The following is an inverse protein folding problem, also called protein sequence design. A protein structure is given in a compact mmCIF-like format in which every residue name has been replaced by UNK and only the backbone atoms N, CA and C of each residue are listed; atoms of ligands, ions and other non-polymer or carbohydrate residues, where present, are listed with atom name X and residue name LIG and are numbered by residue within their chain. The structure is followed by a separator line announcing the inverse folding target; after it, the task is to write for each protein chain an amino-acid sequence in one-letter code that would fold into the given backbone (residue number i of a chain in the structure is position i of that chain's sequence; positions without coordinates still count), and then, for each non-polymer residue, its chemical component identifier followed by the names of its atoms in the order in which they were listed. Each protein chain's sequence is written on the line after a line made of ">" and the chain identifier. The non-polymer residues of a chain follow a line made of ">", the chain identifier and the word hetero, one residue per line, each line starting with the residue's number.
data_IF_950180113988
#
_entry.id   IF_950180113988
#
_cell.length_a   1.000
_cell.length_b   1.000
_cell.length_c   1.000
_cell.angle_alpha   90.00
_cell.angle_beta   90.00
_cell.angle_gamma   90.00
#
_symmetry.space_group_name_H-M   'P 1'
#
loop_
_entity.id
_entity.type
_entity.pdbx_description
1 polymer ?
#
# COMPACT_ATOMS: atom_id res chain seq x y z
N UNK A 1 42.51 66.28 61.19
CA UNK A 1 41.57 64.54 61.86
C UNK A 1 41.40 64.44 60.20
N UNK A 2 42.29 63.51 59.51
CA UNK A 2 41.46 63.01 58.33
C UNK A 2 41.08 61.26 57.66
N UNK A 3 40.07 61.60 57.41
CA UNK A 3 39.54 60.08 57.09
C UNK A 3 39.88 60.09 55.20
N UNK A 4 40.63 58.54 55.82
CA UNK A 4 40.99 57.76 54.60
C UNK A 4 39.47 57.13 53.99
N UNK A 5 39.55 57.20 52.78
CA UNK A 5 38.74 56.79 51.64
C UNK A 5 39.17 55.14 51.42
N UNK A 6 38.46 54.33 51.62
CA UNK A 6 38.93 53.05 51.07
C UNK A 6 38.46 52.73 49.47
N UNK A 7 39.01 52.20 48.79
CA UNK A 7 38.70 52.13 47.30
C UNK A 7 38.58 50.90 47.05
N UNK A 8 37.24 50.05 47.39
CA UNK A 8 36.89 48.86 46.68
C UNK A 8 36.95 48.74 45.31
N UNK A 9 37.87 47.70 44.96
CA UNK A 9 38.37 47.36 43.65
C UNK A 9 37.03 46.12 43.73
N UNK A 10 36.03 46.13 42.87
CA UNK A 10 35.50 44.99 42.12
C UNK A 10 36.21 44.44 41.25
N UNK A 11 36.57 43.03 41.18
CA UNK A 11 36.69 42.08 39.70
C UNK A 11 35.50 41.80 39.25
N UNK A 12 34.90 41.84 38.38
CA UNK A 12 34.14 41.25 37.70
C UNK A 12 34.53 40.07 37.15
N UNK A 13 34.39 39.19 37.06
CA UNK A 13 34.89 37.94 36.74
C UNK A 13 34.63 37.78 35.21
N UNK A 14 35.58 37.41 34.08
CA UNK A 14 34.61 36.84 32.91
C UNK A 14 34.78 35.40 32.63
N UNK A 15 33.35 34.86 32.98
CA UNK A 15 32.84 33.89 32.98
C UNK A 15 31.45 33.09 32.44
N UNK A 16 31.34 33.80 31.55
CA UNK A 16 30.27 33.67 30.65
C UNK A 16 30.33 33.77 29.00
N UNK A 17 31.51 32.30 28.59
CA UNK A 17 31.37 32.78 27.35
C UNK A 17 31.98 30.80 26.42
N UNK A 18 31.55 29.89 27.62
CA UNK A 18 31.98 28.70 27.06
C UNK A 18 30.52 27.59 27.35
N UNK A 19 29.30 28.48 27.01
CA UNK A 19 28.29 27.52 27.11
C UNK A 19 27.74 26.68 25.63
N UNK A 20 27.68 28.34 24.98
CA UNK A 20 27.10 28.14 23.54
C UNK A 20 27.64 26.96 22.85
N UNK A 21 28.42 26.66 22.10
CA UNK A 21 28.86 25.59 21.45
C UNK A 21 28.63 24.23 21.66
N UNK A 22 28.81 23.98 22.73
CA UNK A 22 28.07 22.28 23.42
C UNK A 22 26.65 22.16 22.90
N UNK A 23 25.95 22.95 23.21
CA UNK A 23 24.69 23.18 23.13
C UNK A 23 24.40 22.98 21.67
N UNK A 24 24.72 24.15 20.83
CA UNK A 24 24.66 24.25 19.45
C UNK A 24 24.76 22.47 18.53
N UNK A 25 26.03 21.92 19.27
CA UNK A 25 26.60 20.70 18.46
C UNK A 25 25.48 19.60 18.99
N UNK A 26 24.72 19.47 19.95
CA UNK A 26 24.23 18.36 20.92
C UNK A 26 22.49 18.47 20.01
N UNK A 27 22.33 20.09 19.80
CA UNK A 27 21.29 19.79 18.65
C UNK A 27 21.91 19.36 17.21
N UNK A 28 22.71 19.96 16.83
CA UNK A 28 22.76 19.13 15.61
C UNK A 28 23.40 17.63 15.58
N UNK A 29 23.25 17.68 16.35
CA UNK A 29 23.85 15.63 16.28
C UNK A 29 21.97 15.10 16.55
N UNK A 30 21.27 15.58 17.51
CA UNK A 30 19.99 15.23 17.62
C UNK A 30 19.19 14.99 16.35
N UNK A 31 19.02 16.71 15.48
CA UNK A 31 18.76 16.53 14.34
C UNK A 31 19.02 15.83 13.23
N UNK A 32 20.36 15.20 13.07
CA UNK A 32 20.45 13.80 12.34
C UNK A 32 20.60 12.81 12.95
N UNK A 33 20.27 12.02 13.80
CA UNK A 33 19.99 11.09 14.39
C UNK A 33 17.97 11.06 14.21
N UNK A 34 17.68 12.05 14.05
CA UNK A 34 15.92 11.94 13.85
C UNK A 34 16.41 12.20 12.36
N UNK A 35 17.20 12.73 11.32
CA UNK A 35 16.90 12.39 10.35
C UNK A 35 17.73 11.03 9.80
N UNK A 36 18.28 10.63 10.39
CA UNK A 36 18.52 9.08 9.78
C UNK A 36 17.37 8.02 9.97
N UNK A 37 16.69 8.25 11.57
CA UNK A 37 15.55 7.55 11.79
C UNK A 37 14.45 7.34 10.69
N UNK A 38 14.50 8.81 10.08
CA UNK A 38 13.25 8.83 9.76
C UNK A 38 13.16 8.01 8.09
N UNK A 39 14.88 8.63 7.38
CA UNK A 39 15.61 7.85 6.25
C UNK A 39 15.10 6.33 6.61
N UNK A 40 15.53 5.66 7.40
CA UNK A 40 14.97 3.87 7.98
C UNK A 40 14.03 3.65 8.00
N UNK A 41 13.37 4.37 8.50
CA UNK A 41 11.83 4.44 8.33
C UNK A 41 10.70 4.52 7.16
N UNK A 42 11.48 4.98 6.45
CA UNK A 42 11.26 5.14 4.88
C UNK A 42 11.77 3.68 4.28
N UNK A 43 12.69 3.82 4.05
CA UNK A 43 13.60 2.61 3.66
C UNK A 43 12.63 1.52 3.56
N UNK A 44 12.35 1.01 5.37
CA UNK A 44 11.69 -0.30 5.73
C UNK A 44 10.00 -0.35 5.28
N UNK A 45 9.38 0.93 5.01
CA UNK A 45 8.04 0.89 4.17
C UNK A 45 8.01 0.83 2.84
N UNK A 46 8.78 0.58 2.54
CA UNK A 46 9.08 1.29 0.55
C UNK A 46 9.61 -1.07 0.69
N UNK A 47 10.17 -1.75 1.50
CA UNK A 47 10.57 -2.70 1.76
C UNK A 47 8.85 -3.50 2.08
N UNK A 48 8.05 -2.99 2.98
CA UNK A 48 7.03 -4.23 2.90
C UNK A 48 6.20 -3.89 1.07
N UNK A 49 6.47 -2.46 0.90
CA UNK A 49 5.23 -2.57 -0.52
C UNK A 49 5.87 -3.74 -1.69
N UNK A 50 7.44 -3.90 -1.52
CA UNK A 50 8.19 -5.04 -2.73
C UNK A 50 8.51 -6.03 -1.91
N UNK A 51 7.01 -6.99 -1.52
CA UNK A 51 7.07 -8.12 -1.20
C UNK A 51 7.42 -8.80 -2.05
N UNK A 52 7.27 -10.71 -1.54
CA UNK A 52 7.57 -11.79 -2.98
C UNK A 52 6.04 -11.80 -4.12
N UNK A 53 5.06 -11.40 -3.46
CA UNK A 53 3.79 -11.49 -4.12
C UNK A 53 3.62 -9.95 -4.92
N UNK A 54 4.07 -9.00 -4.34
CA UNK A 54 3.55 -7.93 -5.07
C UNK A 54 4.57 -7.94 -6.22
N UNK A 55 5.90 -8.24 -6.40
CA UNK A 55 6.91 -8.41 -7.09
C UNK A 55 6.31 -9.14 -8.36
N UNK A 56 6.01 -10.49 -7.96
CA UNK A 56 5.30 -11.53 -8.74
C UNK A 56 3.77 -11.03 -9.76
N UNK A 57 2.91 -10.03 -8.81
CA UNK A 57 1.88 -9.47 -9.61
C UNK A 57 2.13 -8.60 -10.74
N UNK A 58 3.67 -7.14 -10.25
CA UNK A 58 3.94 -6.77 -11.07
C UNK A 58 4.74 -7.43 -12.40
N UNK A 59 5.28 -8.65 -12.21
CA UNK A 59 6.40 -9.04 -13.06
C UNK A 59 5.11 -9.43 -14.10
N UNK A 60 4.15 -10.48 -13.68
CA UNK A 60 2.89 -11.28 -14.34
C UNK A 60 2.13 -9.97 -15.46
N UNK A 61 1.86 -9.12 -14.92
CA UNK A 61 1.04 -8.12 -15.72
C UNK A 61 2.02 -6.44 -15.65
N UNK A 62 3.30 -6.98 -15.96
CA UNK A 62 3.48 -5.43 -16.85
C UNK A 62 3.60 -5.06 -17.85
N UNK A 63 2.69 -5.64 -18.69
CA UNK A 63 2.15 -5.79 -20.38
C UNK A 63 0.80 -5.60 -20.17
N UNK A 64 -0.05 -5.73 -19.11
CA UNK A 64 -1.45 -5.45 -19.23
C UNK A 64 -1.66 -4.49 -17.96
N UNK A 65 -0.82 -3.12 -18.54
CA UNK A 65 -1.17 -2.00 -17.67
C UNK A 65 -2.53 -1.26 -18.33
N UNK A 66 -2.79 -1.35 -20.03
CA UNK A 66 -4.41 -1.03 -20.06
C UNK A 66 -5.34 -1.67 -20.65
N UNK A 67 -6.24 -1.50 -21.00
CA UNK A 67 -7.80 -2.57 -20.82
C UNK A 67 -7.41 -2.87 -21.62
N UNK A 68 -7.23 -2.54 -23.21
CA UNK A 68 -7.00 -3.63 -24.04
C UNK A 68 -6.19 -4.30 -24.32
N UNK A 69 -5.28 -4.05 -23.45
CA UNK A 69 -4.48 -5.25 -23.29
C UNK A 69 -4.46 -6.34 -22.40
N UNK A 70 -5.17 -5.95 -20.99
CA UNK A 70 -5.86 -6.97 -19.92
C UNK A 70 -7.08 -7.61 -21.21
N UNK A 71 -8.01 -6.93 -21.89
CA UNK A 71 -8.64 -7.63 -22.59
C UNK A 71 -8.35 -8.66 -24.06
N UNK A 72 -7.43 -8.40 -24.79
CA UNK A 72 -6.21 -9.17 -25.36
C UNK A 72 -5.93 -10.78 -24.68
N UNK A 73 -5.62 -10.33 -22.90
CA UNK A 73 -5.16 -11.17 -22.48
C UNK A 73 -6.45 -12.42 -21.61
N UNK A 74 -7.51 -12.04 -22.07
CA UNK A 74 -9.00 -12.60 -21.81
C UNK A 74 -9.54 -12.52 -20.56
N UNK A 75 -8.81 -11.01 -19.82
CA UNK A 75 -10.38 -10.45 -18.93
C UNK A 75 -11.06 -9.54 -19.77
N UNK A 76 -12.21 -9.72 -18.91
CA UNK A 76 -13.37 -9.11 -19.27
C UNK A 76 -13.83 -8.29 -17.95
N UNK A 77 -15.00 -7.15 -18.59
CA UNK A 77 -15.26 -6.39 -17.72
C UNK A 77 -16.37 -7.31 -16.85
N UNK A 78 -16.03 -6.95 -15.36
CA UNK A 78 -16.80 -8.05 -14.52
C UNK A 78 -17.70 -7.09 -13.44
N UNK A 79 -17.16 -6.22 -12.94
CA UNK A 79 -18.05 -4.72 -12.44
C UNK A 79 -17.31 -3.41 -12.86
N UNK A 80 -18.42 -2.76 -12.49
CA UNK A 80 -18.46 -0.99 -12.62
C UNK A 80 -17.31 -0.03 -11.74
N UNK A 81 -16.79 0.51 -11.76
CA UNK A 81 -16.30 1.05 -10.58
C UNK A 81 -16.91 1.04 -9.48
N UNK A 82 -15.72 0.25 -8.30
CA UNK A 82 -16.88 -0.50 -6.78
C UNK A 82 -16.14 0.55 -5.96
N UNK A 83 -16.85 1.62 -5.20
CA UNK A 83 -16.71 2.72 -4.15
C UNK A 83 -17.52 2.15 -2.58
N UNK A 84 -16.75 2.26 -1.65
CA UNK A 84 -17.06 2.18 -0.34
C UNK A 84 -17.43 3.72 -0.20
N UNK A 85 -18.58 3.84 0.58
CA UNK A 85 -18.84 5.06 1.53
C UNK A 85 -17.35 6.29 2.13
N UNK A 86 -16.83 5.65 2.76
CA UNK A 86 -15.48 5.97 3.70
C UNK A 86 -14.47 5.42 3.36
N UNK A 87 -14.30 4.22 2.92
CA UNK A 87 -12.94 3.80 2.73
C UNK A 87 -12.23 3.90 1.55
N UNK A 88 -12.68 4.83 0.69
CA UNK A 88 -12.43 4.97 -0.76
C UNK A 88 -12.81 4.28 -2.42
N UNK A 89 -12.14 3.53 -2.87
CA UNK A 89 -12.60 2.89 -3.77
C UNK A 89 -11.66 1.10 -3.96
N UNK A 90 -12.23 0.72 -4.44
CA UNK A 90 -11.44 -0.66 -5.03
C UNK A 90 -11.28 -0.59 -6.49
N UNK A 91 -12.18 -0.21 -7.72
CA UNK A 91 -11.97 0.04 -8.66
C UNK A 91 -12.85 -0.82 -9.87
N UNK A 92 -12.53 -0.56 -10.84
CA UNK A 92 -13.38 -1.84 -12.13
C UNK A 92 -12.08 -2.80 -12.42
N UNK A 93 -13.24 -3.68 -12.16
CA UNK A 93 -12.88 -5.30 -12.11
C UNK A 93 -12.81 -5.64 -13.58
N UNK A 94 -11.82 -6.35 -14.22
CA UNK A 94 -11.34 -7.18 -15.19
C UNK A 94 -11.09 -8.46 -14.33
N UNK A 95 -11.71 -9.67 -15.03
CA UNK A 95 -12.13 -11.17 -14.50
C UNK A 95 -11.83 -11.81 -15.62
N UNK A 96 -11.07 -12.89 -15.68
CA UNK A 96 -10.29 -13.79 -16.24
C UNK A 96 -10.93 -15.14 -15.67
N UNK A 97 -12.28 -15.40 -16.18
CA UNK A 97 -13.44 -16.26 -15.47
C UNK A 97 -12.71 -18.08 -16.26
N UNK A 98 -11.69 -18.05 -17.06
CA UNK A 98 -10.99 -19.18 -16.87
C UNK A 98 -10.30 -19.39 -15.93
N UNK A 99 -9.30 -18.43 -15.33
CA UNK A 99 -8.56 -18.67 -14.38
C UNK A 99 -9.08 -19.09 -12.89
N UNK A 100 -10.09 -18.13 -12.71
CA UNK A 100 -11.39 -18.37 -12.25
C UNK A 100 -11.81 -19.47 -11.62
N UNK A 101 -11.83 -20.80 -13.04
CA UNK A 101 -12.51 -21.27 -12.61
C UNK A 101 -11.89 -22.85 -13.01
N UNK A 102 -10.33 -22.70 -12.87
CA UNK A 102 -9.20 -23.76 -12.91
C UNK A 102 -9.09 -24.46 -11.50
N UNK A 103 -9.54 -23.54 -10.72
CA UNK A 103 -9.14 -23.85 -8.80
C UNK A 103 -7.93 -23.73 -8.91
N UNK A 104 -6.78 -23.72 -9.06
CA UNK A 104 -5.56 -23.23 -9.03
C UNK A 104 -5.10 -21.65 -8.52
N UNK A 105 -4.52 -21.49 -7.96
CA UNK A 105 -3.66 -20.72 -7.23
C UNK A 105 -2.01 -19.99 -7.44
N UNK A 106 -1.87 -19.07 -8.57
CA UNK A 106 -0.26 -19.07 -9.26
C UNK A 106 0.03 -17.34 -9.29
N UNK A 107 0.88 -17.13 -8.15
CA UNK A 107 1.38 -15.69 -8.33
C UNK A 107 1.51 -15.23 -9.39
N UNK A 108 1.61 -15.38 -10.68
CA UNK A 108 1.99 -14.99 -11.65
C UNK A 108 1.02 -15.45 -12.87
N UNK A 109 -0.46 -15.43 -12.44
CA UNK A 109 -1.72 -15.69 -12.90
C UNK A 109 -2.70 -15.40 -12.80
N UNK A 110 -2.90 -13.54 -11.84
CA UNK A 110 -4.04 -13.14 -11.32
C UNK A 110 -5.17 -13.19 -11.76
N UNK A 111 -6.50 -13.85 -11.13
CA UNK A 111 -8.07 -14.00 -11.84
C UNK A 111 -8.25 -12.81 -12.21
N UNK A 112 -7.91 -11.82 -11.44
CA UNK A 112 -8.56 -10.38 -11.66
C UNK A 112 -7.28 -8.96 -11.77
N UNK A 113 -7.58 -8.61 -12.30
CA UNK A 113 -6.89 -7.25 -12.77
C UNK A 113 -8.02 -6.18 -12.23
N UNK A 114 -7.58 -4.83 -11.54
CA UNK A 114 -8.48 -4.16 -10.76
C UNK A 114 -7.77 -2.47 -11.56
N UNK A 115 -8.44 -1.79 -12.21
CA UNK A 115 -8.24 -0.53 -12.48
C UNK A 115 -8.68 0.30 -11.76
N UNK A 116 -8.00 1.58 -11.94
CA UNK A 116 -8.75 3.15 -11.37
C UNK A 116 -8.91 4.21 -12.67
N UNK A 117 -10.12 4.52 -12.69
CA UNK A 117 -10.32 5.23 -13.31
C UNK A 117 -9.53 6.64 -12.96
N UNK A 118 -8.92 7.35 -13.75
CA UNK A 118 -7.98 8.32 -13.72
C UNK A 118 -7.84 9.10 -15.12
N UNK A 119 -8.46 10.73 -14.96
CA UNK A 119 -8.07 11.57 -16.43
C UNK A 119 -8.56 10.62 -17.32
N UNK A 120 -9.88 10.67 -17.11
CA UNK A 120 -10.45 9.62 -18.66
C UNK A 120 -10.10 8.67 -18.98
N UNK A 121 -9.09 8.11 -18.21
CA UNK A 121 -8.50 6.81 -18.48
C UNK A 121 -8.80 5.77 -16.96
N UNK A 122 -8.59 4.05 -17.52
CA UNK A 122 -8.33 3.20 -16.49
C UNK A 122 -6.66 2.99 -16.36
N UNK A 123 -6.60 2.67 -15.29
CA UNK A 123 -4.55 2.68 -15.15
C UNK A 123 -4.80 1.01 -14.14
N UNK A 124 -3.94 0.40 -14.61
CA UNK A 124 -3.94 -0.79 -13.56
C UNK A 124 -3.48 0.05 -12.45
N UNK A 125 -4.42 -0.48 -11.46
CA UNK A 125 -3.88 -0.30 -9.61
C UNK A 125 -3.72 -1.41 -9.01
N UNK A 126 -4.11 -2.23 -9.29
CA UNK A 126 -4.16 -3.59 -8.53
C UNK A 126 -4.36 -5.11 -8.83
N UNK A 127 -4.06 -6.00 -8.18
CA UNK A 127 -4.54 -7.14 -8.95
C UNK A 127 -5.53 -8.10 -8.08
N UNK A 128 -6.15 -8.79 -8.15
CA UNK A 128 -6.83 -9.65 -7.67
C UNK A 128 -6.41 -11.64 -7.72
N UNK A 129 -6.15 -12.11 -6.46
CA UNK A 129 -6.64 -14.02 -6.86
C UNK A 129 -7.69 -14.16 -6.01
N UNK A 130 -8.51 -14.97 -6.82
CA UNK A 130 -9.72 -15.87 -6.68
C UNK A 130 -9.88 -17.40 -6.62
N UNK A 131 -10.62 -17.91 -5.93
CA UNK A 131 -10.74 -18.94 -5.94
C UNK A 131 -11.99 -19.30 -5.18
N UNK A 132 -13.08 -20.49 -6.28
CA UNK A 132 -14.22 -20.72 -5.61
C UNK A 132 -13.80 -21.51 -4.42
N UNK A 133 -14.79 -21.05 -3.47
CA UNK A 133 -14.37 -21.78 -2.06
C UNK A 133 -14.67 -23.26 -2.21
N UNK A 134 -16.07 -24.46 -2.63
CA UNK A 134 -16.56 -25.12 -3.18
C UNK A 134 -15.52 -25.88 -3.63
N UNK A 135 -14.72 -25.39 -4.84
CA UNK A 135 -13.25 -26.25 -5.29
C UNK A 135 -12.20 -26.37 -4.50
N UNK A 136 -11.68 -25.05 -3.76
CA UNK A 136 -11.19 -25.23 -2.71
C UNK A 136 -10.98 -26.07 -1.28
N UNK A 137 -12.02 -26.17 -0.83
CA UNK A 137 -12.17 -27.12 0.70
C UNK A 137 -12.70 -28.19 0.13
N UNK A 138 -12.98 -28.86 -1.25
CA UNK A 138 -13.09 -30.41 -1.51
C UNK A 138 -11.50 -31.23 -1.46
N UNK A 139 -10.40 -30.01 -1.26
CA UNK A 139 -8.83 -30.36 -1.59
C UNK A 139 -8.47 -29.93 -0.63
N UNK A 140 -8.67 -29.24 0.62
CA UNK A 140 -7.80 -28.45 1.11
C UNK A 140 -8.59 -28.43 2.82
N UNK A 141 -8.17 -28.60 3.31
CA UNK A 141 -8.81 -28.07 5.02
C UNK A 141 -8.21 -27.41 5.37
N UNK A 142 -7.92 -26.00 4.95
CA UNK A 142 -7.18 -24.62 5.74
C UNK A 142 -7.92 -23.51 4.54
N UNK A 143 -8.17 -22.44 4.35
CA UNK A 143 -8.26 -21.62 3.48
C UNK A 143 -7.02 -21.12 3.34
N UNK A 144 -6.59 -20.72 1.55
CA UNK A 144 -5.83 -20.56 0.66
C UNK A 144 -4.94 -19.47 1.63
N UNK A 145 -3.94 -19.90 1.12
CA UNK A 145 -2.14 -18.97 1.37
C UNK A 145 -1.68 -18.69 0.00
N UNK A 146 -1.39 -17.75 -0.41
CA UNK A 146 -0.40 -17.63 -1.25
C UNK A 146 0.82 -16.47 -1.13
N UNK A 147 2.23 -17.33 -1.19
CA UNK A 147 3.21 -16.49 -0.65
C UNK A 147 3.67 -15.88 0.41
N UNK A 148 2.78 -16.32 1.81
CA UNK A 148 2.49 -16.24 2.96
C UNK A 148 1.61 -15.24 3.36
N UNK A 149 0.45 -14.54 2.24
CA UNK A 149 -0.59 -14.05 2.21
C UNK A 149 -2.31 -14.74 2.54
N UNK A 150 -2.73 -14.18 3.61
CA UNK A 150 -4.06 -15.44 3.52
C UNK A 150 -4.97 -14.76 2.60
N UNK A 151 -5.81 -15.61 2.21
CA UNK A 151 -7.56 -14.83 1.78
C UNK A 151 -8.33 -14.28 2.67
N UNK A 152 -9.18 -14.26 2.26
CA UNK A 152 -10.83 -13.74 3.25
C UNK A 152 -11.67 -14.61 2.12
N UNK A 153 -12.72 -14.97 3.20
CA UNK A 153 -13.85 -16.16 2.92
C UNK A 153 -15.05 -14.52 2.10
N UNK A 154 -15.25 -14.70 1.28
CA UNK A 154 -16.90 -13.56 0.39
C UNK A 154 -17.92 -15.02 0.47
N UNK A 155 -18.89 -14.65 0.69
CA UNK A 155 -19.86 -15.78 1.03
C UNK A 155 -20.78 -15.26 -0.44
N UNK A 156 -21.88 -16.33 -0.84
CA UNK A 156 -22.54 -15.77 -1.73
C UNK A 156 -24.23 -15.59 -0.88
N UNK A 157 -24.82 -14.32 -1.84
CA UNK A 157 -24.83 -14.10 -2.41
C UNK A 157 -23.82 -12.34 -2.54
N UNK A 158 -22.90 -12.59 -3.63
CA UNK A 158 -21.70 -10.75 -3.45
C UNK A 158 -21.75 -10.41 -4.57
N UNK A 159 -21.43 -8.82 -4.08
CA UNK A 159 -21.20 -7.90 -5.78
C UNK A 159 -20.53 -8.34 -6.92
N UNK A 160 -19.69 -9.14 -6.71
CA UNK A 160 -19.07 -10.20 -7.99
C UNK A 160 -20.06 -10.76 -8.55
N UNK A 161 -21.16 -11.47 -8.20
CA UNK A 161 -21.92 -12.44 -8.58
C UNK A 161 -21.41 -13.87 -8.85
N UNK A 162 -19.95 -14.08 -8.26
CA UNK A 162 -19.53 -15.09 -8.17
C UNK A 162 -20.10 -16.38 -6.94
N UNK A 163 -19.78 -17.30 -7.36
CA UNK A 163 -19.96 -18.16 -6.00
C UNK A 163 -19.61 -17.85 -4.72
N UNK A 164 -20.07 -18.75 -3.57
CA UNK A 164 -18.82 -18.54 -2.41
C UNK A 164 -17.51 -18.62 -3.00
N UNK A 165 -16.45 -17.86 -2.25
CA UNK A 165 -14.80 -17.64 -3.16
C UNK A 165 -13.79 -17.22 -2.16
N UNK A 166 -12.62 -17.45 -1.86
CA UNK A 166 -11.61 -16.93 -1.04
C UNK A 166 -10.94 -15.61 -2.38
N UNK A 167 -10.38 -14.50 -1.39
CA UNK A 167 -10.28 -13.38 -2.72
C UNK A 167 -8.90 -12.81 -1.85
N UNK A 168 -8.14 -12.29 -2.81
CA UNK A 168 -6.98 -11.61 -1.79
C UNK A 168 -6.47 -10.08 -2.82
N UNK A 169 -6.55 -9.03 -2.47
CA UNK A 169 -6.27 -8.04 -3.66
C UNK A 169 -5.04 -7.41 -2.98
N UNK A 170 -3.84 -7.04 -4.11
CA UNK A 170 -2.87 -7.15 -4.29
C UNK A 170 -2.22 -5.78 -4.62
N UNK A 171 -2.14 -4.46 -4.00
CA UNK A 171 -1.92 -3.09 -4.83
C UNK A 171 -0.65 -3.13 -5.72
N UNK A 172 -0.08 -3.86 -6.27
CA UNK A 172 1.22 -3.50 -6.72
C UNK A 172 1.35 -2.67 -7.32
N UNK A 173 0.53 -2.02 -8.08
CA UNK A 173 0.67 -0.62 -8.51
C UNK A 173 -0.02 1.10 -8.35
N UNK A 174 -0.11 0.70 -7.67
CA UNK A 174 -1.02 1.93 -6.69
C UNK A 174 -0.81 1.74 -5.27
N UNK A 175 -0.02 2.58 -4.50
CA UNK A 175 0.39 2.38 -2.86
C UNK A 175 -1.16 2.38 -2.06
N UNK A 176 -1.36 1.72 -1.52
CA UNK A 176 -3.10 1.64 -0.13
C UNK A 176 -2.26 2.31 0.79
N UNK A 177 -2.63 3.31 1.58
CA UNK A 177 -2.57 3.49 2.99
C UNK A 177 -2.95 2.81 3.92
N UNK A 178 -3.68 1.79 3.78
CA UNK A 178 -4.19 0.66 4.63
C UNK A 178 -3.68 0.00 4.20
N UNK A 179 -2.44 -0.73 3.60
CA UNK A 179 -2.00 -1.67 3.51
C UNK A 179 -2.09 -2.33 2.30
N UNK A 180 -1.12 -2.73 1.66
CA UNK A 180 -0.49 -3.27 0.50
C UNK A 180 -2.11 -4.30 0.03
N UNK A 181 -2.27 -5.43 0.83
CA UNK A 181 -3.65 -6.29 0.58
C UNK A 181 -5.10 -6.11 1.14
N UNK A 182 -5.05 -4.83 1.59
CA UNK A 182 -6.39 -4.19 2.00
C UNK A 182 -7.18 -4.54 1.18
N UNK A 183 -8.33 -4.64 1.09
CA UNK A 183 -9.27 -4.63 -0.57
C UNK A 183 -10.01 -3.21 -0.70
N UNK A 184 -9.92 -2.04 0.00
CA UNK A 184 -10.32 -0.80 -0.18
C UNK A 184 -8.81 0.31 -0.12
N UNK A 185 -8.72 1.32 -0.94
CA UNK A 185 -7.87 2.39 -1.35
C UNK A 185 -8.27 3.59 -1.14
N UNK A 186 -7.95 4.29 -0.04
CA UNK A 186 -8.54 5.74 0.15
C UNK A 186 -8.02 6.85 -0.98
N UNK A 187 -7.06 6.04 -1.97
CA UNK A 187 -6.43 6.96 -2.91
C UNK A 187 -7.13 6.86 -4.12
N UNK A 188 -8.44 5.86 -4.01
CA UNK A 188 -8.86 5.61 -5.29
C UNK A 188 -10.29 6.11 -5.63
N UNK A 189 -10.69 6.59 -6.76
CA UNK A 189 -12.10 7.40 -6.64
C UNK A 189 -12.66 6.79 -7.42
N UNK A 190 -14.13 6.71 -7.75
CA UNK A 190 -14.97 6.43 -8.92
C UNK A 190 -15.48 7.45 -9.77
N UNK A 191 -15.03 8.92 -8.96
CA UNK A 191 -15.92 9.90 -9.27
C UNK A 191 -15.63 10.10 -11.11
N UNK A 192 -14.59 9.73 -11.28
CA UNK A 192 -14.28 10.01 -12.97
C UNK A 192 -14.59 8.99 -13.68
N UNK A 193 -15.30 7.75 -13.31
CA UNK A 193 -15.86 6.64 -13.87
C UNK A 193 -16.95 6.60 -15.10
N UNK A 194 -16.90 6.79 -15.95
CA UNK A 194 -18.28 6.54 -17.08
C UNK A 194 -17.93 5.37 -17.53
N UNK A 195 -19.69 4.48 -16.97
CA UNK A 195 -19.72 3.23 -18.00
C UNK A 195 -19.92 3.16 -19.28
N UNK A 196 -19.47 2.90 -20.30
CA UNK A 196 -19.54 2.60 -21.47
C UNK A 196 -20.01 1.38 -21.90
#
# INVERSE_FOLDING_TARGET
>A
MNIGRVRTVVCVAAGVMMITAAESARGQQAAAAQAAGAEQQAEAQTEVVDGPLVRAARQATASLRDVEAAVAAGYVLSSGCVSGPEEGAMGVHYVNASLVGDGLLDATKPEALVFEPRNGKLQLGAVEYIVIAEQWDANNDHPPILQGQHFHYVPAPNRAGLPAHYELHVWAWKRNPHGTFADWNPRVSCDSYVAR
#
